data_IF_170752626993
#
_entry.id   IF_170752626993
#
_cell.length_a   1.000
_cell.length_b   1.000
_cell.length_c   1.000
_cell.angle_alpha   90.00
_cell.angle_beta   90.00
_cell.angle_gamma   90.00
#
_symmetry.space_group_name_H-M   'P 1'
#
loop_
_entity.id
_entity.type
_entity.pdbx_description
1 polymer ?
#
# COMPACT_ATOMS: atom_id res chain seq x y z
N UNK A 1 32.96 -10.78 -5.51
CA UNK A 1 31.34 -9.72 -5.35
C UNK A 1 31.59 -8.39 -5.44
N UNK A 2 31.33 -8.02 -6.64
CA UNK A 2 31.66 -6.92 -6.79
C UNK A 2 30.38 -5.85 -6.02
N UNK A 3 31.01 -4.69 -5.63
CA UNK A 3 29.55 -3.96 -4.59
C UNK A 3 29.02 -3.18 -5.79
N UNK A 4 27.49 -3.45 -5.44
CA UNK A 4 26.65 -2.75 -6.31
C UNK A 4 25.98 -1.11 -6.23
N UNK A 5 26.68 -0.56 -7.06
CA UNK A 5 25.97 0.76 -7.58
C UNK A 5 26.28 1.99 -6.29
N UNK A 6 27.46 2.56 -6.30
CA UNK A 6 28.14 3.99 -6.04
C UNK A 6 27.92 5.24 -6.86
N UNK A 7 27.06 4.70 -7.73
CA UNK A 7 27.46 5.78 -8.81
C UNK A 7 26.42 7.01 -9.40
N UNK A 8 25.44 6.78 -8.77
CA UNK A 8 23.94 7.40 -9.69
C UNK A 8 23.96 8.45 -8.60
N UNK A 9 24.19 8.83 -7.37
CA UNK A 9 24.37 9.86 -6.81
C UNK A 9 25.31 10.84 -6.95
N UNK A 10 26.43 10.44 -7.31
CA UNK A 10 27.76 10.90 -7.83
C UNK A 10 27.84 11.45 -9.37
N UNK A 11 26.52 11.25 -9.93
CA UNK A 11 25.96 12.07 -11.26
C UNK A 11 25.56 13.14 -11.17
N UNK A 12 24.89 13.46 -9.95
CA UNK A 12 23.96 14.24 -10.30
C UNK A 12 25.00 16.00 -10.12
N UNK A 13 24.28 16.98 -10.47
CA UNK A 13 25.07 18.30 -10.79
C UNK A 13 24.83 19.22 -9.32
N UNK A 14 26.06 19.51 -8.79
CA UNK A 14 25.91 20.17 -7.30
C UNK A 14 24.51 20.47 -6.69
N UNK A 15 24.16 21.02 -7.60
CA UNK A 15 22.89 21.78 -7.14
C UNK A 15 21.67 21.03 -6.98
N UNK A 16 21.63 20.20 -8.04
CA UNK A 16 19.88 18.97 -7.75
C UNK A 16 20.76 18.27 -6.56
N UNK A 17 21.82 17.78 -6.32
CA UNK A 17 22.47 16.92 -5.13
C UNK A 17 22.14 17.64 -3.81
N UNK A 18 22.14 18.91 -3.75
CA UNK A 18 22.45 19.81 -2.52
C UNK A 18 20.33 20.21 -2.27
N UNK A 19 19.51 20.21 -3.52
CA UNK A 19 18.20 20.40 -3.41
C UNK A 19 17.87 19.03 -3.10
N UNK A 20 17.99 17.79 -3.62
CA UNK A 20 17.42 16.27 -3.13
C UNK A 20 18.47 16.30 -1.47
N UNK A 21 19.33 16.57 -1.00
CA UNK A 21 19.36 16.63 0.46
C UNK A 21 18.63 17.72 1.08
N UNK A 22 18.55 18.55 0.61
CA UNK A 22 17.63 19.40 1.93
C UNK A 22 16.18 19.20 1.70
N UNK A 23 15.65 18.53 0.42
CA UNK A 23 14.49 17.88 0.27
C UNK A 23 14.12 16.53 1.30
N UNK A 24 15.48 16.21 1.24
CA UNK A 24 15.09 14.67 2.28
C UNK A 24 15.18 14.96 3.99
N UNK A 25 16.29 16.07 4.28
CA UNK A 25 15.85 16.67 5.30
C UNK A 25 14.91 16.90 6.02
N UNK A 26 14.19 18.27 4.72
CA UNK A 26 12.60 18.83 5.20
C UNK A 26 11.68 17.29 5.36
N UNK A 27 11.63 16.69 4.54
CA UNK A 27 10.45 15.57 5.16
C UNK A 27 11.19 14.18 5.57
N UNK A 28 12.38 14.07 6.28
CA UNK A 28 12.54 13.52 7.56
C UNK A 28 12.26 14.31 9.01
N UNK A 29 12.19 15.53 8.80
CA UNK A 29 12.23 16.36 9.90
C UNK A 29 10.26 16.67 10.04
N UNK A 30 9.85 16.79 8.93
CA UNK A 30 8.39 16.84 9.24
C UNK A 30 7.96 15.34 9.42
N UNK A 31 8.87 14.06 9.45
CA UNK A 31 8.00 12.88 10.17
C UNK A 31 8.86 12.41 11.90
N UNK A 32 10.15 13.27 11.98
CA UNK A 32 10.66 12.15 13.38
C UNK A 32 10.09 13.90 14.15
N UNK A 33 10.22 14.79 14.14
CA UNK A 33 9.63 16.13 14.75
C UNK A 33 8.15 15.79 15.51
N UNK A 34 6.95 15.35 14.89
CA UNK A 34 5.75 15.30 15.24
C UNK A 34 6.36 13.48 16.39
N UNK A 35 6.30 12.69 15.47
CA UNK A 35 6.87 11.55 16.30
C UNK A 35 7.40 10.85 17.29
N UNK A 36 8.01 11.96 17.63
CA UNK A 36 9.35 12.14 18.93
C UNK A 36 8.60 11.95 20.28
N UNK A 37 7.22 12.45 20.35
CA UNK A 37 5.89 12.22 21.29
C UNK A 37 5.52 11.60 21.24
N UNK A 38 5.66 10.22 20.14
CA UNK A 38 4.81 8.99 20.25
C UNK A 38 5.03 8.29 21.23
N UNK A 39 4.11 7.32 21.78
CA UNK A 39 4.46 6.42 22.60
C UNK A 39 5.57 5.43 22.72
N UNK A 40 6.10 5.01 21.65
CA UNK A 40 6.77 4.74 21.04
C UNK A 40 8.04 5.15 21.12
N UNK A 41 8.33 6.27 20.77
CA UNK A 41 9.49 7.27 21.33
C UNK A 41 9.88 7.54 22.25
N UNK A 42 9.03 8.07 23.11
CA UNK A 42 8.80 8.27 24.91
C UNK A 42 9.21 7.00 25.62
N UNK A 43 8.44 5.41 25.44
CA UNK A 43 8.95 4.01 26.13
C UNK A 43 9.89 3.29 25.29
N UNK A 44 10.25 2.87 24.47
CA UNK A 44 11.15 2.40 23.83
C UNK A 44 12.50 2.24 24.54
N UNK A 45 13.16 1.42 25.13
CA UNK A 45 14.33 1.43 25.57
C UNK A 45 15.26 1.99 24.19
N UNK A 46 15.31 1.26 23.23
CA UNK A 46 15.91 1.35 22.00
C UNK A 46 16.09 3.02 21.46
N UNK A 47 15.60 4.02 22.01
CA UNK A 47 15.36 5.60 21.97
C UNK A 47 15.60 6.46 23.25
N UNK A 48 16.38 5.59 24.37
CA UNK A 48 16.21 6.37 25.53
C UNK A 48 17.34 7.62 25.14
N UNK A 49 18.32 7.17 24.31
CA UNK A 49 19.57 8.31 24.26
C UNK A 49 18.90 9.39 23.15
N UNK A 50 18.58 9.26 22.22
CA UNK A 50 17.67 10.13 21.60
C UNK A 50 17.27 10.82 21.92
N UNK A 51 15.78 10.25 23.37
CA UNK A 51 14.74 11.35 24.02
C UNK A 51 15.35 11.86 24.45
N UNK A 52 16.49 11.68 25.75
CA UNK A 52 17.61 12.24 26.64
C UNK A 52 17.71 13.31 25.74
N UNK A 53 18.75 13.48 24.57
CA UNK A 53 19.09 14.53 24.21
C UNK A 53 18.55 15.62 23.33
N UNK A 54 17.20 15.18 23.19
CA UNK A 54 16.24 16.05 22.41
C UNK A 54 15.49 16.57 23.36
N UNK A 55 15.58 16.40 24.59
CA UNK A 55 15.26 16.93 25.85
C UNK A 55 16.15 17.94 26.47
N UNK A 56 17.33 17.71 26.25
CA UNK A 56 18.30 19.02 26.65
C UNK A 56 18.53 19.60 25.82
N UNK A 57 18.55 19.70 24.90
CA UNK A 57 18.92 20.18 23.18
C UNK A 57 17.68 21.44 23.05
N UNK A 58 18.27 22.22 22.25
CA UNK A 58 17.62 23.64 21.57
C UNK A 58 16.00 22.69 20.54
N UNK A 59 14.90 22.69 21.64
CA UNK A 59 13.71 22.47 20.81
C UNK A 59 13.31 22.71 19.34
N UNK A 60 14.09 23.86 19.07
CA UNK A 60 13.96 24.86 18.09
C UNK A 60 15.36 24.67 16.86
N UNK A 61 16.48 23.90 17.04
CA UNK A 61 17.29 23.54 16.40
C UNK A 61 17.02 22.71 15.38
N UNK A 62 16.85 22.47 14.17
CA UNK A 62 16.63 21.41 13.01
C UNK A 62 17.84 20.71 12.76
N UNK A 63 18.94 21.46 12.84
CA UNK A 63 20.00 21.01 12.51
C UNK A 63 20.57 20.36 13.45
N UNK A 64 20.37 20.45 14.28
CA UNK A 64 21.01 19.60 15.57
C UNK A 64 20.06 18.38 15.91
N UNK A 65 18.54 18.90 15.70
CA UNK A 65 17.68 17.43 16.01
C UNK A 65 18.24 16.57 14.86
N UNK A 66 18.51 16.88 13.66
CA UNK A 66 18.01 15.98 12.63
C UNK A 66 19.75 15.39 12.77
N UNK A 67 21.21 15.84 13.48
CA UNK A 67 22.13 15.20 13.72
C UNK A 67 21.99 13.90 15.08
N UNK A 68 21.34 14.55 15.82
CA UNK A 68 20.86 13.80 17.38
C UNK A 68 19.95 12.04 16.62
N UNK A 69 19.25 13.09 15.93
CA UNK A 69 18.16 11.52 15.27
C UNK A 69 19.34 10.40 14.71
N UNK A 70 19.99 10.58 13.52
CA UNK A 70 20.88 10.47 13.11
C UNK A 70 21.95 9.52 13.53
N UNK A 71 22.66 9.89 15.03
CA UNK A 71 23.53 9.32 15.20
C UNK A 71 22.83 8.20 16.29
N UNK A 72 21.69 8.75 16.80
CA UNK A 72 20.95 8.34 18.29
C UNK A 72 20.25 7.19 17.81
N UNK A 73 19.61 7.30 16.87
CA UNK A 73 18.29 6.17 16.98
C UNK A 73 18.63 5.19 15.89
N UNK A 74 19.13 3.65 16.35
CA UNK A 74 19.22 2.61 15.69
C UNK A 74 18.29 2.12 14.34
N UNK A 75 18.85 1.28 13.90
CA UNK A 75 18.11 0.68 12.69
C UNK A 75 17.34 -0.51 13.30
N UNK A 76 16.42 -0.75 13.15
CA UNK A 76 15.62 -1.33 14.20
C UNK A 76 14.74 -2.64 13.27
N UNK A 77 14.33 -3.78 14.07
CA UNK A 77 13.58 -4.69 13.04
C UNK A 77 12.30 -4.95 13.55
N UNK A 78 11.44 -5.68 13.58
CA UNK A 78 9.63 -5.35 14.02
C UNK A 78 9.20 -6.22 15.20
N UNK A 79 10.26 -6.84 15.62
CA UNK A 79 10.09 -7.48 17.02
C UNK A 79 10.02 -6.27 17.91
N UNK A 80 10.88 -5.50 18.17
CA UNK A 80 10.70 -4.03 18.77
C UNK A 80 9.34 -2.95 18.54
N UNK A 81 8.59 -2.98 17.56
CA UNK A 81 7.72 -2.54 17.62
C UNK A 81 6.36 -3.83 17.75
N UNK A 82 6.42 -4.78 17.26
CA UNK A 82 5.48 -6.29 17.89
C UNK A 82 4.68 -5.93 19.18
N UNK A 83 5.41 -5.63 20.18
CA UNK A 83 4.53 -5.37 21.87
C UNK A 83 3.52 -3.94 21.65
N UNK A 84 3.97 -2.71 20.65
CA UNK A 84 3.35 -1.49 20.68
C UNK A 84 2.17 -1.93 19.83
N UNK A 85 2.43 -2.93 18.91
CA UNK A 85 1.39 -3.24 17.49
C UNK A 85 -0.10 -4.47 18.55
N UNK A 86 0.47 -5.13 19.53
CA UNK A 86 -0.20 -6.12 19.82
C UNK A 86 -1.32 -5.06 20.99
N UNK A 87 -0.74 -4.33 21.52
CA UNK A 87 -2.13 -3.66 22.57
C UNK A 87 -3.25 -3.12 21.38
N UNK A 88 -3.06 -2.82 20.18
CA UNK A 88 -4.38 -2.85 19.22
C UNK A 88 -5.48 -3.67 19.52
N UNK A 89 -4.26 -4.83 19.78
CA UNK A 89 -5.61 -6.28 20.26
C UNK A 89 -5.91 -6.85 21.71
N UNK A 90 -5.28 -5.73 22.86
CA UNK A 90 -5.50 -5.96 23.93
C UNK A 90 -7.09 -6.04 24.43
N UNK A 91 -8.38 -6.45 25.37
CA UNK A 91 -9.10 -6.64 25.88
C UNK A 91 -9.17 -6.14 27.04
N UNK A 92 -9.87 -4.62 27.46
CA UNK A 92 -10.52 -3.64 26.36
C UNK A 92 -9.17 -3.03 25.81
N UNK A 93 -8.94 -2.63 24.58
CA UNK A 93 -8.42 -1.62 23.75
C UNK A 93 -8.82 -0.49 24.12
N UNK A 94 -8.40 0.34 24.78
CA UNK A 94 -8.52 1.44 25.28
C UNK A 94 -7.82 2.90 24.34
N UNK A 95 -8.48 3.56 24.18
CA UNK A 95 -7.90 4.87 23.04
C UNK A 95 -6.57 5.17 23.50
N UNK A 96 -5.95 5.65 25.09
CA UNK A 96 -4.93 5.93 25.62
C UNK A 96 -3.94 5.13 25.21
N UNK A 97 -4.44 3.79 24.76
CA UNK A 97 -3.52 2.64 25.24
C UNK A 97 -2.82 2.53 23.77
N UNK A 98 -3.63 3.55 22.79
CA UNK A 98 -2.91 3.16 21.34
C UNK A 98 -2.95 4.07 20.40
N UNK A 99 -3.58 5.26 20.71
CA UNK A 99 -3.47 7.05 20.74
C UNK A 99 -2.07 7.18 20.46
N UNK A 100 -1.22 8.21 19.59
CA UNK A 100 -0.20 8.28 19.13
C UNK A 100 0.58 7.58 19.64
N UNK A 101 0.40 6.37 19.73
CA UNK A 101 1.54 4.61 19.07
C UNK A 101 2.49 5.23 18.72
N UNK A 102 2.82 5.68 16.95
CA UNK A 102 4.04 5.43 16.28
C UNK A 102 3.79 6.93 15.84
N UNK A 103 2.56 7.66 15.84
CA UNK A 103 2.52 8.53 14.94
C UNK A 103 1.42 9.68 15.57
N UNK A 104 1.21 10.42 15.43
CA UNK A 104 0.27 12.07 15.79
C UNK A 104 -0.87 10.84 15.55
N UNK A 105 -2.28 11.00 16.36
CA UNK A 105 -3.70 10.44 16.82
C UNK A 105 -3.26 8.85 16.18
N UNK A 106 -4.54 8.46 15.69
CA UNK A 106 -4.93 6.79 15.74
C UNK A 106 -4.52 6.59 13.93
N UNK A 107 -4.03 5.59 14.11
CA UNK A 107 -3.59 5.02 12.88
C UNK A 107 -5.03 4.68 11.91
N UNK A 108 -5.15 4.71 10.87
CA UNK A 108 -6.72 4.69 9.98
C UNK A 108 -6.75 2.88 9.69
N UNK A 109 -5.64 2.49 9.65
CA UNK A 109 -5.59 0.81 9.78
C UNK A 109 -4.35 0.15 9.74
N UNK A 110 -4.73 -1.09 10.16
CA UNK A 110 -3.23 -1.89 10.08
C UNK A 110 -2.96 -2.73 8.79
N UNK A 111 -1.78 -2.27 8.66
CA UNK A 111 -1.96 -3.09 6.88
C UNK A 111 -0.95 -4.54 7.61
N UNK A 112 -1.52 -5.53 6.91
CA UNK A 112 -0.93 -6.83 6.63
C UNK A 112 -0.31 -7.06 5.62
N UNK A 113 1.19 -7.32 5.81
CA UNK A 113 2.19 -7.42 4.77
C UNK A 113 2.14 -8.84 4.74
N UNK A 114 2.87 -9.27 3.58
CA UNK A 114 3.18 -11.03 3.20
C UNK A 114 4.16 -11.38 4.21
N UNK A 115 5.17 -10.37 4.39
CA UNK A 115 6.11 -10.64 5.69
C UNK A 115 5.43 -11.46 6.76
N UNK A 116 6.01 -12.64 7.31
CA UNK A 116 5.96 -12.92 8.97
C UNK A 116 6.65 -12.83 9.84
N UNK A 117 6.64 -12.52 10.95
CA UNK A 117 7.49 -12.83 12.26
C UNK A 117 6.84 -13.88 13.23
N UNK A 118 7.32 -15.21 13.46
CA UNK A 118 6.72 -16.48 13.93
C UNK A 118 5.92 -17.00 13.71
N UNK A 119 6.15 -16.75 12.30
CA UNK A 119 4.54 -17.16 10.91
C UNK A 119 3.19 -16.46 10.71
N UNK A 120 3.78 -15.86 11.69
CA UNK A 120 2.33 -14.78 12.08
C UNK A 120 2.74 -13.32 11.18
N UNK A 121 1.69 -12.94 10.11
CA UNK A 121 1.61 -11.66 9.40
C UNK A 121 1.96 -10.74 9.94
N UNK A 122 3.06 -9.62 9.85
CA UNK A 122 3.16 -8.82 10.26
C UNK A 122 2.91 -8.02 10.29
N UNK A 123 2.54 -7.12 11.19
CA UNK A 123 1.08 -5.68 11.03
C UNK A 123 1.70 -4.19 10.74
N UNK A 124 1.40 -3.62 10.49
CA UNK A 124 1.62 -2.19 10.73
C UNK A 124 0.90 -1.18 10.48
N UNK A 125 0.91 -0.32 11.50
CA UNK A 125 -0.04 1.12 11.63
C UNK A 125 0.15 1.63 10.40
N UNK A 126 -1.22 1.78 10.22
CA UNK A 126 -1.16 3.11 8.40
C UNK A 126 -1.61 4.15 9.05
N UNK A 127 -0.85 5.81 9.36
CA UNK A 127 -1.67 6.73 9.55
C UNK A 127 -2.08 7.59 8.11
N UNK A 128 -2.70 8.61 7.84
CA UNK A 128 -3.08 9.08 6.53
C UNK A 128 -1.93 9.96 6.89
N UNK A 129 -1.34 10.21 5.32
CA UNK A 129 -0.12 11.02 5.95
C UNK A 129 -0.82 12.31 5.31
N UNK A 130 0.14 13.78 5.47
CA UNK A 130 0.14 15.15 4.95
C UNK A 130 -0.75 15.02 3.27
N UNK A 131 -1.59 15.90 3.25
CA UNK A 131 -2.43 15.91 2.07
C UNK A 131 -1.40 16.10 0.83
N UNK A 132 -0.31 16.52 1.13
CA UNK A 132 0.77 16.99 -0.38
C UNK A 132 1.34 15.45 -0.37
N UNK A 133 1.59 14.42 0.31
CA UNK A 133 1.72 13.28 0.16
C UNK A 133 0.77 12.35 -0.12
N UNK A 134 -0.55 12.37 -0.24
CA UNK A 134 -1.73 11.77 -0.80
C UNK A 134 -1.46 11.25 -2.24
N UNK A 135 -0.82 12.54 -3.10
CA UNK A 135 -1.51 12.21 -4.58
C UNK A 135 0.15 11.20 -5.12
N UNK A 136 0.88 11.01 -4.19
CA UNK A 136 2.21 9.92 -4.50
C UNK A 136 2.03 8.40 -4.40
N UNK A 137 0.74 8.27 -3.97
CA UNK A 137 0.39 7.09 -4.13
C UNK A 137 -0.21 5.89 -5.27
N UNK A 138 0.88 4.76 -5.29
CA UNK A 138 1.23 4.16 -6.58
C UNK A 138 -0.24 3.48 -7.14
N UNK A 139 -1.29 3.65 -6.80
CA UNK A 139 -2.24 3.33 -7.08
C UNK A 139 -2.78 4.06 -8.46
N UNK A 140 -2.93 3.38 -9.61
CA UNK A 140 -3.36 4.22 -10.98
C UNK A 140 -4.52 5.20 -10.83
N UNK A 141 -4.37 6.68 -11.29
CA UNK A 141 -5.61 7.67 -11.36
C UNK A 141 -6.24 7.16 -12.35
N UNK A 142 -7.46 6.68 -12.28
CA UNK A 142 -8.64 6.90 -13.82
C UNK A 142 -8.34 7.59 -14.79
N UNK A 143 -7.51 8.01 -16.16
CA UNK A 143 -7.50 8.89 -16.65
C UNK A 143 -9.15 9.03 -17.17
N UNK A 144 -9.08 9.90 -18.04
CA UNK A 144 -10.56 10.70 -18.63
C UNK A 144 -10.40 9.60 -19.68
N UNK A 145 -9.34 8.34 -20.19
CA UNK A 145 -9.32 8.19 -21.81
C UNK A 145 -9.59 6.95 -21.48
N UNK A 146 -10.24 6.23 -20.40
CA UNK A 146 -10.56 4.64 -20.13
C UNK A 146 -10.81 4.48 -18.86
N UNK A 147 -10.80 3.12 -18.90
CA UNK A 147 -11.09 2.60 -17.18
C UNK A 147 -9.85 1.54 -16.86
N UNK A 148 -9.67 1.53 -15.97
CA UNK A 148 -8.63 0.42 -15.17
C UNK A 148 -8.92 -0.33 -14.83
N UNK A 149 -7.94 -1.83 -15.25
CA UNK A 149 -8.30 -3.02 -14.89
C UNK A 149 -7.40 -2.80 -13.43
N UNK A 150 -7.76 -3.31 -12.15
CA UNK A 150 -6.93 -3.28 -11.10
C UNK A 150 -7.95 -3.90 -10.04
N UNK A 151 -7.51 -4.98 -10.18
CA UNK A 151 -8.30 -5.78 -8.71
C UNK A 151 -7.28 -5.65 -7.39
N UNK A 152 -7.83 -5.25 -6.52
CA UNK A 152 -8.19 -4.89 -5.36
C UNK A 152 -8.95 -5.51 -3.80
N UNK A 153 -8.20 -6.09 -2.97
CA UNK A 153 -9.06 -6.88 -2.04
C UNK A 153 -9.20 -6.12 -0.94
N UNK A 154 -10.46 -5.84 -0.63
CA UNK A 154 -10.97 -5.37 0.64
C UNK A 154 -11.31 -6.47 2.01
N UNK A 155 -11.28 -7.52 1.56
CA UNK A 155 -11.18 -8.69 2.57
C UNK A 155 -10.62 -8.51 4.08
N UNK A 156 -11.38 -8.18 4.92
CA UNK A 156 -11.32 -8.63 6.50
C UNK A 156 -10.85 -10.16 6.48
N UNK A 157 -9.16 -9.84 6.56
CA UNK A 157 -8.13 -11.29 7.00
C UNK A 157 -8.99 -12.37 8.36
N UNK A 158 -9.22 -13.50 7.96
CA UNK A 158 -9.40 -14.65 9.00
C UNK A 158 -9.27 -13.84 10.30
N UNK A 159 -8.00 -12.89 10.24
CA UNK A 159 -7.88 -12.49 12.15
C UNK A 159 -9.10 -11.48 12.15
N UNK A 160 -10.10 -11.83 11.96
CA UNK A 160 -11.73 -10.71 11.56
C UNK A 160 -11.53 -9.94 12.87
N UNK A 161 -11.18 -10.08 13.67
CA UNK A 161 -11.17 -9.09 15.15
C UNK A 161 -10.89 -7.62 14.58
N UNK A 162 -11.35 -6.70 13.61
CA UNK A 162 -11.56 -5.17 13.61
C UNK A 162 -11.06 -4.98 14.93
N UNK A 163 -9.84 -4.43 15.86
CA UNK A 163 -10.00 -4.26 16.96
C UNK A 163 -11.12 -2.89 17.61
N UNK A 164 -11.50 -3.23 18.50
CA UNK A 164 -12.77 -2.27 18.96
C UNK A 164 -11.76 -1.31 19.63
N UNK A 165 -11.61 0.09 19.30
CA UNK A 165 -10.63 0.76 20.27
C UNK A 165 -11.97 1.40 21.16
N UNK A 166 -12.16 1.62 22.48
CA UNK A 166 -12.93 2.53 23.23
C UNK A 166 -12.14 3.50 23.56
N UNK A 167 -13.16 4.58 22.65
CA UNK A 167 -12.91 6.02 22.88
C UNK A 167 -12.53 6.97 24.46
N UNK A 168 -12.20 7.94 24.68
CA UNK A 168 -12.02 8.16 26.20
C UNK A 168 -13.54 8.83 26.39
N UNK A 169 -14.65 8.84 25.75
CA UNK A 169 -15.86 9.02 25.96
C UNK A 169 -16.38 7.85 26.67
N UNK A 170 -16.16 7.44 26.94
CA UNK A 170 -16.93 5.78 27.84
C UNK A 170 -17.89 5.17 26.89
N UNK A 171 -18.43 5.50 25.77
CA UNK A 171 -19.55 5.30 25.60
C UNK A 171 -19.09 4.62 23.98
N UNK A 172 -18.62 5.18 22.83
CA UNK A 172 -18.45 4.78 22.03
C UNK A 172 -17.25 3.88 21.68
N UNK A 173 -16.76 3.33 20.23
CA UNK A 173 -16.05 2.66 20.15
C UNK A 173 -15.81 2.68 18.55
N UNK A 174 -14.68 2.97 18.30
CA UNK A 174 -14.22 2.82 17.14
C UNK A 174 -13.15 1.51 16.30
N UNK A 175 -14.01 0.80 15.37
CA UNK A 175 -13.07 -0.35 15.05
C UNK A 175 -11.81 -0.07 14.33
N UNK A 176 -10.79 -0.87 14.24
CA UNK A 176 -9.84 -0.73 13.56
C UNK A 176 -9.30 -1.97 12.21
N UNK A 177 -9.47 -1.86 11.20
CA UNK A 177 -9.33 -2.23 9.83
C UNK A 177 -8.18 -3.10 9.85
N UNK A 178 -8.12 -4.72 10.06
CA UNK A 178 -6.78 -5.18 9.80
C UNK A 178 -7.04 -5.98 8.25
N UNK A 179 -6.01 -5.18 7.26
CA UNK A 179 -6.20 -5.34 6.14
C UNK A 179 -5.01 -5.75 5.28
N UNK A 180 -4.89 -6.18 4.20
CA UNK A 180 -3.93 -5.83 3.54
C UNK A 180 -3.54 -4.29 2.53
N UNK A 181 -2.34 -4.09 2.60
CA UNK A 181 -1.89 -2.52 2.14
C UNK A 181 -2.74 -1.89 1.29
N UNK A 182 -2.71 -2.69 0.03
CA UNK A 182 -3.94 -2.32 -1.01
C UNK A 182 -4.93 -2.03 -0.70
N UNK A 183 -5.82 -2.83 -0.19
CA UNK A 183 -7.33 -2.83 0.38
C UNK A 183 -7.44 -1.20 1.22
N UNK A 184 -6.55 -1.15 2.61
CA UNK A 184 -6.01 -0.06 3.01
C UNK A 184 -6.11 1.16 2.52
N UNK A 185 -5.14 1.55 1.76
CA UNK A 185 -4.79 2.49 0.57
C UNK A 185 -6.17 2.85 -0.36
N UNK A 186 -6.70 1.83 -0.45
CA UNK A 186 -8.31 2.39 -1.24
C UNK A 186 -8.79 2.72 -0.34
N UNK A 187 -9.20 2.62 1.14
CA UNK A 187 -10.25 2.79 1.72
C UNK A 187 -9.82 4.31 1.96
N UNK A 188 -8.43 4.50 2.50
CA UNK A 188 -8.12 5.79 2.85
C UNK A 188 -8.45 7.00 1.68
N UNK A 189 -7.85 6.39 0.34
CA UNK A 189 -8.03 7.16 -0.47
C UNK A 189 -9.60 7.82 -1.07
N UNK A 190 -10.44 6.95 -1.15
CA UNK A 190 -12.32 7.05 -1.37
C UNK A 190 -12.31 7.50 -0.05
N UNK A 191 -11.76 8.01 1.19
CA UNK A 191 -12.41 8.12 2.62
C UNK A 191 -13.43 7.21 2.99
N UNK A 192 -13.39 5.78 2.67
CA UNK A 192 -14.25 4.64 3.30
C UNK A 192 -14.00 4.59 4.64
N UNK A 193 -15.16 4.27 5.35
CA UNK A 193 -15.06 3.35 6.96
C UNK A 193 -15.51 1.61 6.58
N UNK A 194 -15.39 0.93 7.57
CA UNK A 194 -15.66 -0.07 7.48
C UNK A 194 -17.03 -0.31 7.19
N UNK A 195 -17.77 0.76 8.45
CA UNK A 195 -19.09 0.38 8.99
C UNK A 195 -20.07 0.79 7.80
N UNK A 196 -20.22 1.26 6.65
CA UNK A 196 -20.94 1.39 5.12
C UNK A 196 -20.22 0.38 4.69
N UNK A 197 -19.80 -0.33 4.39
CA UNK A 197 -19.10 -1.25 3.25
C UNK A 197 -20.72 -2.17 2.58
N UNK A 198 -21.55 -2.12 3.20
CA UNK A 198 -22.70 -2.94 2.69
C UNK A 198 -23.80 -2.01 2.08
N UNK A 199 -23.77 -1.04 2.69
CA UNK A 199 -24.13 0.43 2.10
C UNK A 199 -23.39 0.59 0.21
N UNK A 200 -22.53 -0.08 0.31
CA UNK A 200 -21.33 0.19 -1.10
C UNK A 200 -21.38 -0.79 -1.80
N UNK A 201 -22.48 -1.94 -1.80
CA UNK A 201 -22.63 -3.07 -2.23
C UNK A 201 -22.77 -2.42 -3.95
N UNK A 202 -23.49 -1.68 -4.01
CA UNK A 202 -23.78 -1.23 -5.63
C UNK A 202 -23.35 -0.14 -6.01
N UNK A 203 -22.19 0.22 -5.85
CA UNK A 203 -20.92 1.22 -5.70
C UNK A 203 -20.18 0.92 -6.97
N UNK A 204 -20.07 1.34 -8.01
CA UNK A 204 -19.06 1.48 -8.89
C UNK A 204 -18.01 2.48 -8.93
N UNK A 205 -17.07 2.08 -8.61
CA UNK A 205 -16.05 2.66 -8.55
C UNK A 205 -15.50 3.56 -9.60
N UNK A 206 -15.45 4.79 -9.63
CA UNK A 206 -15.11 5.81 -10.77
C UNK A 206 -13.67 5.41 -11.35
N UNK A 207 -14.02 5.05 -12.85
CA UNK A 207 -12.54 4.66 -13.37
C UNK A 207 -12.48 3.14 -13.27
N UNK A 208 -12.57 2.55 -12.62
CA UNK A 208 -12.51 1.24 -12.24
C UNK A 208 -13.54 0.11 -13.09
N UNK A 209 -13.15 -1.17 -13.43
CA UNK A 209 -13.97 -1.71 -14.51
C UNK A 209 -14.90 -2.54 -13.53
N UNK A 210 -14.45 -2.98 -12.51
CA UNK A 210 -15.25 -4.12 -11.09
C UNK A 210 -16.40 -3.23 -10.24
N UNK A 211 -16.83 -3.29 -9.75
CA UNK A 211 -17.92 -2.60 -8.60
C UNK A 211 -17.35 -3.06 -7.38
N UNK A 212 -17.60 -2.12 -6.67
CA UNK A 212 -17.27 -2.47 -5.00
C UNK A 212 -17.09 -3.94 -4.44
N UNK A 213 -18.48 -4.21 -4.55
CA UNK A 213 -18.89 -5.97 -4.05
C UNK A 213 -17.97 -6.87 -4.72
N UNK A 214 -17.06 -6.46 -5.90
CA UNK A 214 -16.21 -7.59 -6.32
C UNK A 214 -14.93 -7.63 -5.07
N UNK A 215 -14.59 -6.62 -4.58
CA UNK A 215 -13.53 -6.32 -3.46
C UNK A 215 -13.95 -7.11 -2.36
N UNK A 216 -14.97 -7.65 -1.95
CA UNK A 216 -15.12 -7.86 -0.57
C UNK A 216 -15.33 -10.15 -0.87
N UNK A 217 -15.08 -10.20 -1.87
CA UNK A 217 -15.08 -11.60 -2.24
C UNK A 217 -13.62 -12.20 -1.30
N UNK A 218 -14.14 -13.04 -0.76
CA UNK A 218 -12.52 -13.80 0.28
C UNK A 218 -11.78 -14.82 -0.51
N UNK A 219 -13.00 -15.60 -1.61
CA UNK A 219 -12.02 -17.01 -2.00
C UNK A 219 -11.02 -16.14 -3.46
N UNK A 220 -9.91 -16.28 -3.13
CA UNK A 220 -8.58 -15.71 -4.45
C UNK A 220 -9.58 -15.85 -5.74
N UNK A 221 -9.98 -17.10 -6.30
CA UNK A 221 -9.88 -17.82 -7.49
C UNK A 221 -10.96 -17.03 -7.62
N UNK A 222 -12.20 -16.81 -6.91
CA UNK A 222 -13.50 -15.92 -7.52
C UNK A 222 -13.32 -14.52 -7.69
N UNK A 223 -12.49 -14.40 -6.21
CA UNK A 223 -12.01 -12.69 -6.69
C UNK A 223 -11.56 -12.33 -7.66
N UNK A 224 -9.86 -13.17 -8.93
CA UNK A 224 -9.58 -12.87 -9.78
C UNK A 224 -10.77 -13.35 -10.92
N UNK A 225 -11.35 -13.79 -10.89
CA UNK A 225 -12.32 -14.13 -11.89
C UNK A 225 -13.28 -13.33 -11.91
N UNK A 226 -14.13 -12.74 -10.86
CA UNK A 226 -15.27 -11.66 -11.08
C UNK A 226 -14.66 -10.50 -10.97
N UNK A 227 -13.42 -9.81 -11.01
CA UNK A 227 -12.63 -8.68 -11.96
C UNK A 227 -12.13 -9.28 -12.92
N UNK A 228 -11.91 -10.54 -13.53
CA UNK A 228 -11.66 -10.19 -15.00
C UNK A 228 -13.15 -10.38 -15.79
N UNK A 229 -14.10 -10.88 -15.25
CA UNK A 229 -15.34 -10.95 -16.28
C UNK A 229 -15.75 -9.44 -16.24
N UNK A 230 -15.57 -8.67 -15.47
CA UNK A 230 -16.22 -7.25 -15.87
C UNK A 230 -14.96 -6.42 -16.38
N UNK A 231 -13.63 -6.65 -16.51
CA UNK A 231 -12.79 -6.11 -17.26
C UNK A 231 -12.74 -6.90 -18.23
N UNK A 232 -12.91 -8.17 -19.03
CA UNK A 232 -13.76 -8.97 -20.07
C UNK A 232 -14.49 -8.20 -21.37
N UNK A 233 -15.80 -7.48 -20.30
CA UNK A 233 -17.06 -6.47 -20.56
C UNK A 233 -16.81 -5.61 -20.97
N UNK A 234 -15.79 -5.33 -20.79
CA UNK A 234 -15.09 -3.56 -20.82
C UNK A 234 -14.29 -3.30 -22.09
N UNK A 235 -14.71 -2.86 -22.90
CA UNK A 235 -13.50 -2.58 -24.71
C UNK A 235 -12.89 -1.42 -24.09
N UNK A 236 -13.15 -0.71 -22.98
CA UNK A 236 -12.38 0.82 -22.87
C UNK A 236 -11.33 0.56 -21.57
N UNK A 237 -10.63 -0.36 -21.45
CA UNK A 237 -9.58 -0.67 -20.66
C UNK A 237 -8.30 -0.30 -20.80
N UNK A 238 -7.98 1.18 -20.34
CA UNK A 238 -6.77 1.75 -21.05
C UNK A 238 -5.69 1.08 -20.15
N UNK A 239 -5.78 0.81 -19.25
CA UNK A 239 -4.45 0.52 -17.85
C UNK A 239 -4.65 -1.14 -17.15
N UNK A 240 -4.02 -1.86 -16.98
CA UNK A 240 -3.58 -2.98 -16.71
C UNK A 240 -2.62 -2.33 -15.13
N UNK A 241 -3.44 -2.78 -14.20
CA UNK A 241 -2.49 -3.01 -12.72
C UNK A 241 -2.54 -3.43 -11.86
N UNK A 242 -1.35 -5.01 -11.57
CA UNK A 242 -1.41 -5.56 -10.71
C UNK A 242 -0.49 -5.28 -9.84
N UNK A 243 -0.44 -5.63 -8.46
CA UNK A 243 0.77 -5.36 -7.43
C UNK A 243 1.89 -6.25 -7.87
N UNK A 244 1.51 -7.50 -8.44
CA UNK A 244 2.64 -8.81 -8.77
C UNK A 244 1.97 -8.77 -9.87
N UNK A 245 2.87 -9.11 -10.94
CA UNK A 245 2.80 -9.60 -12.36
C UNK A 245 2.04 -11.29 -12.50
N UNK A 246 2.49 -12.04 -11.59
CA UNK A 246 2.30 -13.56 -11.47
C UNK A 246 0.78 -13.67 -10.94
N UNK A 247 0.01 -12.69 -10.85
CA UNK A 247 -1.52 -12.51 -10.30
C UNK A 247 -2.28 -12.82 -11.96
N UNK A 248 -1.40 -12.42 -13.32
CA UNK A 248 -2.37 -12.45 -14.46
C UNK A 248 -2.70 -14.00 -15.01
N UNK A 249 -2.31 -14.94 -13.98
CA UNK A 249 -2.44 -16.58 -14.30
C UNK A 249 -3.86 -17.08 -14.19
N UNK A 250 -5.13 -16.38 -13.90
CA UNK A 250 -6.18 -16.84 -13.42
C UNK A 250 -7.68 -16.37 -14.47
N UNK A 251 -7.39 -16.60 -15.31
CA UNK A 251 -9.20 -16.48 -15.74
C UNK A 251 -9.58 -17.73 -16.85
N UNK A 252 -10.54 -17.61 -16.97
CA UNK A 252 -11.63 -18.41 -17.16
C UNK A 252 -12.78 -18.06 -18.11
N UNK A 253 -13.49 -18.93 -19.42
CA UNK A 253 -13.88 -17.91 -20.61
C UNK A 253 -15.55 -17.77 -20.17
N UNK A 254 -16.24 -17.04 -20.81
CA UNK A 254 -17.24 -16.57 -20.90
C UNK A 254 -17.92 -16.77 -22.58
N UNK A 255 -19.01 -17.45 -22.94
CA UNK A 255 -18.98 -18.65 -24.22
C UNK A 255 -19.57 -17.48 -25.14
N UNK A 256 -19.90 -16.06 -25.11
CA UNK A 256 -20.43 -16.00 -26.72
C UNK A 256 -18.55 -14.47 -26.82
N UNK A 257 -18.33 -14.04 -25.96
CA UNK A 257 -16.70 -13.57 -25.83
C UNK A 257 -15.67 -14.27 -26.02
N UNK A 258 -16.35 -15.96 -25.72
CA UNK A 258 -15.31 -17.11 -26.11
C UNK A 258 -14.96 -17.35 -27.30
N UNK A 259 -16.34 -16.84 -28.02
CA UNK A 259 -15.88 -17.17 -29.23
C UNK A 259 -14.86 -16.65 -30.19
N UNK A 260 -14.85 -14.94 -29.84
CA UNK A 260 -13.54 -14.19 -30.26
C UNK A 260 -12.12 -14.25 -29.80
N UNK A 261 -12.62 -14.33 -28.16
CA UNK A 261 -11.13 -15.12 -27.67
C UNK A 261 -10.53 -15.85 -27.93
N UNK A 262 -11.14 -17.30 -28.49
CA UNK A 262 -10.75 -18.57 -28.68
C UNK A 262 -9.63 -18.37 -30.50
N UNK A 263 -10.56 -17.40 -30.84
CA UNK A 263 -9.50 -16.93 -32.00
C UNK A 263 -8.09 -16.15 -31.69
N UNK A 264 -7.98 -15.77 -30.31
CA UNK A 264 -6.37 -15.35 -30.12
C UNK A 264 -5.59 -16.15 -29.33
N UNK A 265 -5.89 -17.04 -28.78
CA UNK A 265 -5.81 -18.16 -28.11
C UNK A 265 -5.22 -17.68 -26.43
N UNK A 266 -5.17 -18.86 -25.82
CA UNK A 266 -4.62 -18.71 -24.29
C UNK A 266 -3.93 -17.38 -23.66
N UNK A 267 -4.52 -16.70 -22.58
CA UNK A 267 -3.17 -15.49 -21.82
C UNK A 267 -2.10 -16.12 -21.80
N UNK A 268 -0.89 -15.78 -22.58
CA UNK A 268 0.45 -16.10 -22.55
C UNK A 268 1.02 -16.95 -23.50
N UNK A 269 0.07 -17.43 -24.28
CA UNK A 269 0.79 -18.22 -25.43
C UNK A 269 0.84 -17.23 -27.02
N UNK A 270 0.24 -16.43 -26.83
CA UNK A 270 0.07 -15.68 -28.10
C UNK A 270 0.35 -14.40 -28.11
N UNK A 271 1.47 -13.72 -28.91
CA UNK A 271 2.08 -13.03 -28.92
C UNK A 271 1.03 -11.58 -29.00
N UNK A 272 0.79 -10.75 -28.58
CA UNK A 272 0.08 -9.29 -28.33
C UNK A 272 -1.51 -9.85 -27.50
N UNK A 273 -1.33 -10.70 -27.44
CA UNK A 273 -2.58 -11.33 -26.45
C UNK A 273 -3.66 -10.37 -26.51
N UNK A 274 -2.90 -9.51 -24.91
CA UNK A 274 -3.59 -9.07 -23.69
C UNK A 274 -4.37 -7.31 -24.69
N UNK A 275 -3.81 -6.74 -25.48
CA UNK A 275 -4.54 -5.99 -27.01
C UNK A 275 -4.80 -6.39 -27.77
N UNK A 276 -4.84 -7.70 -28.30
CA UNK A 276 -6.03 -8.47 -28.69
C UNK A 276 -7.27 -8.07 -28.14
N UNK A 277 -7.60 -8.40 -27.21
CA UNK A 277 -8.51 -8.50 -25.80
C UNK A 277 -8.91 -7.62 -25.52
N UNK A 278 -8.11 -6.07 -25.38
CA UNK A 278 -8.04 -4.80 -25.04
C UNK A 278 -7.58 -3.88 -25.73
N UNK A 279 -8.34 -3.96 -27.51
CA UNK A 279 -7.38 -3.03 -28.03
C UNK A 279 -7.06 -1.70 -27.78
N UNK A 280 -7.88 -1.17 -26.94
CA UNK A 280 -8.00 0.49 -25.94
C UNK A 280 -6.13 0.31 -24.80
N UNK A 281 -5.69 -1.36 -24.50
CA UNK A 281 -4.40 -1.03 -23.76
C UNK A 281 -3.68 -0.37 -23.90
N UNK A 282 -2.98 0.46 -23.10
CA UNK A 282 -1.52 1.24 -23.21
C UNK A 282 -0.61 1.17 -22.40
N UNK A 283 -1.11 0.55 -21.28
CA UNK A 283 -0.33 0.87 -19.89
C UNK A 283 -0.48 -0.61 -19.03
N UNK A 284 0.31 -0.97 -18.46
CA UNK A 284 0.30 -2.35 -17.75
C UNK A 284 1.78 -2.29 -16.74
N UNK A 285 0.84 -2.06 -15.66
CA UNK A 285 1.45 -1.68 -13.93
C UNK A 285 1.75 -2.69 -13.11
N UNK A 286 3.11 -3.19 -12.75
CA UNK A 286 3.49 -4.26 -12.22
C UNK A 286 4.56 -4.47 -11.44
N UNK A 287 4.75 -5.40 -10.45
CA UNK A 287 6.24 -4.83 -9.82
C UNK A 287 6.73 -6.42 -10.58
N UNK A 288 7.35 -5.75 -10.98
CA UNK A 288 8.98 -6.19 -11.84
C UNK A 288 9.71 -6.73 -11.49
N UNK A 289 10.76 -6.10 -10.42
CA UNK A 289 11.72 -6.59 -9.86
C UNK A 289 11.42 -7.80 -8.83
N UNK A 290 13.27 -8.21 -8.79
CA UNK A 290 13.40 -9.05 -7.46
C UNK A 290 13.05 -10.70 -8.12
N UNK A 291 11.78 -11.37 -7.43
CA UNK A 291 11.88 -13.23 -7.73
C UNK A 291 10.69 -12.94 -8.68
N UNK A 292 9.75 -11.55 -9.16
CA UNK A 292 8.99 -11.26 -10.33
C UNK A 292 9.80 -10.99 -11.65
N UNK A 293 10.86 -10.78 -11.53
CA UNK A 293 11.56 -10.77 -12.96
C UNK A 293 11.85 -11.91 -14.08
N UNK A 294 11.33 -13.06 -13.23
CA UNK A 294 10.70 -14.44 -14.16
C UNK A 294 9.72 -14.35 -15.02
N UNK A 295 8.56 -12.99 -14.58
CA UNK A 295 7.75 -13.47 -15.59
C UNK A 295 7.89 -11.75 -16.69
N UNK A 296 8.78 -11.06 -16.53
CA UNK A 296 8.64 -10.04 -17.61
C UNK A 296 8.89 -10.07 -18.81
N UNK A 297 9.33 -11.28 -19.62
CA UNK A 297 9.35 -11.98 -20.76
C UNK A 297 8.24 -12.04 -20.83
N UNK A 298 7.23 -12.61 -20.12
CA UNK A 298 5.82 -12.87 -20.68
C UNK A 298 4.94 -12.23 -20.34
N UNK A 299 5.32 -10.68 -20.47
CA UNK A 299 4.65 -9.41 -19.74
C UNK A 299 5.01 -8.64 -21.37
N UNK A 300 6.08 -8.64 -21.76
CA UNK A 300 6.60 -8.44 -22.70
C UNK A 300 6.01 -8.64 -24.28
N UNK A 301 5.45 -10.09 -23.71
CA UNK A 301 4.53 -10.50 -24.90
C UNK A 301 3.40 -9.65 -25.55
N UNK A 302 3.07 -8.03 -24.43
CA UNK A 302 2.56 -7.33 -24.53
C UNK A 302 2.52 -6.33 -25.61
N UNK A 303 2.96 -6.43 -27.09
CA UNK A 303 3.52 -5.14 -27.60
C UNK A 303 2.34 -3.81 -27.26
N UNK A 304 2.90 -2.81 -27.37
CA UNK A 304 2.61 -1.46 -27.23
C UNK A 304 2.10 -0.88 -26.29
N UNK A 305 2.86 -1.64 -25.17
CA UNK A 305 2.54 -0.71 -23.83
C UNK A 305 3.61 -0.32 -23.11
N UNK A 306 3.39 0.84 -22.42
CA UNK A 306 4.70 1.57 -21.48
C UNK A 306 4.81 0.91 -20.87
N UNK A 307 6.19 0.79 -19.81
CA UNK A 307 6.43 -0.17 -18.61
C UNK A 307 6.57 1.40 -17.52
N UNK A 308 6.77 1.37 -16.30
CA UNK A 308 6.85 1.88 -15.37
C UNK A 308 7.49 1.56 -14.45
N UNK A 309 8.51 1.06 -13.63
CA UNK A 309 9.16 0.72 -12.86
C UNK A 309 8.54 0.73 -11.43
#
# INVERSE_FOLDING_TARGET
MSSPASDLLDCLPAQLCQQLKDHVNQALLKIIRPNSASQFAQNAPVLAKFREAITQGDSNDDIEFLSQFRTLVPITSYELYEPFVAKFFADPCREVDVKNMLAPGLPYFLARTSATSGKVPKLFPRYRPPTQYLHHATMSIPSSEGTIFAPYSLILSKYSKAPKIHLEDGQTSQSLAVIHASGGWMRMRMNWDFEHDMDRLDLWVPGYTAPFAAALIDDHRAFFLVYALFALTDSMVTTMSFHFTNSFKHVTANPTRAAELRKIGPPGEAEGWAVRVWPALTKFIGITGGIFAVTVPKVFQMRNVYYTN
#
